data_IF_966793083302
#
_entry.id   IF_966793083302
#
_cell.length_a   1.000
_cell.length_b   1.000
_cell.length_c   1.000
_cell.angle_alpha   90.00
_cell.angle_beta   90.00
_cell.angle_gamma   90.00
#
_symmetry.space_group_name_H-M   'P 1'
#
loop_
_entity.id
_entity.type
_entity.pdbx_description
1 polymer ?
#
# COMPACT_ATOMS: atom_id res chain seq x y z
N UNK A 1 25.23 16.00 -23.41
CA UNK A 1 23.65 15.94 -24.23
C UNK A 1 23.01 14.57 -23.97
N UNK A 2 22.73 14.66 -22.85
CA UNK A 2 22.86 12.89 -22.43
C UNK A 2 21.80 12.21 -23.59
N UNK A 3 22.45 11.07 -24.00
CA UNK A 3 21.43 10.02 -24.60
C UNK A 3 20.86 9.31 -23.50
N UNK A 4 19.09 9.67 -23.21
CA UNK A 4 18.93 8.41 -22.42
C UNK A 4 18.38 7.52 -23.54
N UNK A 5 18.92 6.38 -23.42
CA UNK A 5 18.76 4.94 -23.88
C UNK A 5 16.92 4.82 -23.97
N UNK A 6 16.86 4.40 -24.97
CA UNK A 6 15.34 4.06 -25.27
C UNK A 6 15.14 3.00 -23.88
N UNK A 7 15.86 2.48 -23.95
CA UNK A 7 16.02 1.57 -22.84
C UNK A 7 15.76 1.51 -21.39
N UNK A 8 16.16 2.71 -20.89
CA UNK A 8 16.15 3.46 -19.89
C UNK A 8 14.76 4.00 -19.31
N UNK A 9 14.33 5.01 -20.29
CA UNK A 9 12.95 5.61 -20.82
C UNK A 9 11.88 4.51 -20.37
N UNK A 10 11.93 3.72 -21.36
CA UNK A 10 11.11 2.17 -21.40
C UNK A 10 10.95 1.76 -19.87
N UNK A 11 12.15 1.50 -19.30
CA UNK A 11 11.99 0.50 -18.01
C UNK A 11 11.51 1.77 -17.03
N UNK A 12 11.40 3.30 -16.75
CA UNK A 12 10.96 4.21 -16.31
C UNK A 12 9.78 4.44 -16.04
N UNK A 13 9.28 4.52 -17.89
CA UNK A 13 8.02 3.88 -18.07
C UNK A 13 6.99 2.96 -17.65
N UNK A 14 7.74 1.73 -17.31
CA UNK A 14 7.29 0.67 -16.66
C UNK A 14 7.48 0.92 -15.19
N UNK A 15 8.20 1.65 -15.04
CA UNK A 15 8.35 1.96 -13.66
C UNK A 15 6.97 2.34 -13.10
N UNK A 16 6.60 3.33 -13.62
CA UNK A 16 5.54 4.54 -13.32
C UNK A 16 3.90 3.86 -14.14
N UNK A 17 4.37 3.04 -14.50
CA UNK A 17 2.80 2.63 -15.46
C UNK A 17 1.76 1.77 -14.44
N UNK A 18 0.79 2.13 -15.61
CA UNK A 18 -0.74 1.84 -14.87
C UNK A 18 -0.90 0.23 -14.54
N UNK A 19 -0.11 -0.49 -14.99
CA UNK A 19 0.21 -2.06 -15.02
C UNK A 19 0.45 -2.33 -13.48
N UNK A 20 1.47 -1.99 -13.54
CA UNK A 20 2.60 -2.02 -12.24
C UNK A 20 1.71 -1.38 -10.91
N UNK A 21 1.00 -0.20 -10.89
CA UNK A 21 0.32 0.31 -9.95
C UNK A 21 -1.10 -1.26 -9.56
N UNK A 22 -1.12 -1.43 -10.83
CA UNK A 22 -2.87 -2.51 -10.12
C UNK A 22 -1.83 -3.67 -9.87
N UNK A 23 -0.87 -4.24 -10.12
CA UNK A 23 -0.44 -5.42 -9.38
C UNK A 23 0.37 -4.92 -8.20
N UNK A 24 0.82 -3.83 -7.84
CA UNK A 24 1.24 -3.51 -6.19
C UNK A 24 -0.28 -3.64 -5.29
N UNK A 25 -1.65 -3.25 -5.99
CA UNK A 25 -2.82 -2.68 -5.60
C UNK A 25 -2.97 -4.36 -5.37
N UNK A 26 -2.85 -4.94 -6.02
CA UNK A 26 -3.31 -6.45 -5.30
C UNK A 26 -2.63 -7.32 -4.53
N UNK A 27 -1.41 -6.91 -4.75
CA UNK A 27 -0.34 -7.59 -3.74
C UNK A 27 -0.83 -6.94 -2.47
N UNK A 28 -1.06 -5.68 -2.25
CA UNK A 28 -1.25 -4.75 -1.08
C UNK A 28 -2.29 -5.35 -0.09
N UNK A 29 -3.60 -5.76 -1.14
CA UNK A 29 -4.86 -6.19 -0.67
C UNK A 29 -4.84 -7.33 -0.18
N UNK A 30 -3.58 -8.50 -0.87
CA UNK A 30 -3.73 -9.61 -0.09
C UNK A 30 -3.07 -9.84 1.09
N UNK A 31 -1.69 -9.08 1.25
CA UNK A 31 -1.22 -8.92 2.01
C UNK A 31 -1.84 -8.08 3.51
N UNK A 32 -2.87 -7.12 3.09
CA UNK A 32 -3.87 -6.75 3.79
C UNK A 32 -4.22 -7.83 4.90
N UNK A 33 -5.59 -8.34 3.90
CA UNK A 33 -6.34 -10.00 4.19
C UNK A 33 -5.48 -10.80 5.12
N UNK A 34 -4.06 -11.18 4.75
CA UNK A 34 -3.38 -11.91 5.28
C UNK A 34 -3.41 -11.63 6.69
N UNK A 35 -2.67 -10.69 6.96
CA UNK A 35 -1.88 -9.63 8.48
C UNK A 35 -3.33 -9.66 9.45
N UNK A 36 -4.73 -8.93 8.46
CA UNK A 36 -5.79 -8.86 9.75
C UNK A 36 -6.90 -9.66 10.04
N UNK A 37 -7.29 -10.18 8.66
CA UNK A 37 -7.65 -11.62 8.84
C UNK A 37 -9.28 -10.94 7.65
N UNK A 38 -9.91 -12.02 7.72
CA UNK A 38 -11.14 -11.43 6.67
C UNK A 38 -12.23 -10.71 7.29
N UNK A 39 -12.03 -10.17 8.72
CA UNK A 39 -13.68 -9.40 8.99
C UNK A 39 -12.86 -8.13 9.05
N UNK A 40 -11.99 -8.16 9.21
CA UNK A 40 -11.50 -6.64 9.32
C UNK A 40 -11.39 -6.26 7.53
N UNK A 41 -10.75 -7.06 6.74
CA UNK A 41 -10.34 -6.82 5.59
C UNK A 41 -12.06 -6.54 4.88
N UNK A 42 -13.17 -7.26 5.18
CA UNK A 42 -14.66 -7.37 4.85
C UNK A 42 -14.78 -5.93 5.02
N UNK A 43 -14.69 -4.94 6.21
CA UNK A 43 -15.07 -3.38 6.65
C UNK A 43 -13.87 -2.47 6.00
N UNK A 44 -12.95 -3.19 5.28
CA UNK A 44 -12.00 -2.40 4.67
C UNK A 44 -12.32 -1.76 3.25
N UNK A 45 -12.54 -0.97 2.87
CA UNK A 45 -13.41 -0.42 1.66
C UNK A 45 -12.28 -0.24 0.58
N UNK A 46 -10.80 0.03 0.57
CA UNK A 46 -9.91 0.05 0.09
C UNK A 46 -8.43 0.09 0.79
N UNK A 47 -7.38 -0.68 0.22
CA UNK A 47 -5.64 -0.44 0.72
C UNK A 47 -5.11 -0.23 -0.27
N UNK A 48 -4.63 1.38 -0.60
CA UNK A 48 -3.40 1.43 -1.44
C UNK A 48 -2.04 2.24 -0.91
N UNK A 49 -1.49 1.72 -1.43
CA UNK A 49 0.03 2.08 -1.63
C UNK A 49 0.62 3.31 -2.07
N UNK A 50 0.56 4.35 -1.86
CA UNK A 50 1.16 5.75 -3.25
C UNK A 50 2.16 6.59 -1.94
N UNK A 51 3.11 6.95 -3.16
CA UNK A 51 4.13 7.52 -2.75
C UNK A 51 4.93 7.43 -1.39
N UNK A 52 4.87 5.97 -0.75
CA UNK A 52 5.35 5.43 0.58
C UNK A 52 4.37 5.93 1.51
N UNK A 53 3.17 5.89 1.14
CA UNK A 53 1.88 6.24 2.32
C UNK A 53 1.05 5.25 1.83
N UNK A 54 0.84 4.79 3.02
CA UNK A 54 -0.39 3.08 3.10
C UNK A 54 -1.68 3.88 3.41
N UNK A 55 -2.67 4.08 2.42
CA UNK A 55 -3.96 4.81 2.41
C UNK A 55 -5.15 3.54 2.84
N UNK A 56 -5.46 3.49 3.69
CA UNK A 56 -6.73 2.83 4.29
C UNK A 56 -8.08 3.52 4.10
N UNK A 57 -9.00 2.76 3.45
CA UNK A 57 -10.39 3.36 3.75
C UNK A 57 -11.10 2.50 4.11
N UNK A 58 -12.31 3.08 5.47
CA UNK A 58 -13.38 2.43 5.73
C UNK A 58 -14.24 3.24 6.64
N UNK A 59 -15.48 2.95 5.98
CA UNK A 59 -16.37 3.39 6.02
C UNK A 59 -17.14 2.88 7.61
N UNK A 60 -16.75 2.04 8.41
CA UNK A 60 -17.31 1.44 9.36
C UNK A 60 -16.11 2.80 10.61
N UNK A 61 -16.94 3.22 11.16
CA UNK A 61 -16.46 4.27 12.13
C UNK A 61 -15.36 3.27 13.21
N UNK A 62 -16.31 2.80 13.91
CA UNK A 62 -15.37 1.85 14.69
C UNK A 62 -14.31 1.43 14.41
N UNK A 63 -13.76 1.02 13.40
CA UNK A 63 -12.90 0.20 12.60
C UNK A 63 -11.97 1.25 12.36
N UNK A 64 -12.25 2.19 11.77
CA UNK A 64 -11.73 3.63 11.24
C UNK A 64 -10.73 4.17 12.76
N UNK A 65 -11.39 4.72 14.14
CA UNK A 65 -11.08 4.49 14.77
C UNK A 65 -9.70 3.56 16.00
N UNK A 66 -9.76 2.32 15.31
CA UNK A 66 -8.84 1.11 16.24
C UNK A 66 -8.08 1.53 15.20
N UNK A 67 -7.98 1.44 13.92
CA UNK A 67 -6.94 1.58 12.84
C UNK A 67 -5.73 2.81 12.76
N UNK A 68 -6.89 3.81 13.48
CA UNK A 68 -5.68 5.18 13.67
C UNK A 68 -5.17 4.69 14.79
N UNK A 69 -5.65 4.52 15.99
CA UNK A 69 -4.73 4.37 17.15
C UNK A 69 -3.57 3.19 17.15
N UNK A 70 -3.60 2.35 15.57
CA UNK A 70 -2.76 1.29 15.62
C UNK A 70 -1.71 1.72 14.68
N UNK A 71 -1.83 2.84 13.77
CA UNK A 71 -1.25 3.46 12.35
C UNK A 71 0.43 2.85 12.36
N UNK A 72 1.05 3.19 14.29
CA UNK A 72 2.21 2.84 13.72
C UNK A 72 3.01 1.44 13.91
N UNK A 73 2.12 0.67 14.23
CA UNK A 73 2.09 -0.91 14.41
C UNK A 73 1.71 -1.80 13.08
N UNK A 74 0.91 -0.69 12.57
CA UNK A 74 0.34 -1.25 10.86
C UNK A 74 1.49 -1.14 10.02
N UNK A 75 2.04 -0.29 10.15
CA UNK A 75 3.59 0.38 9.13
C UNK A 75 4.42 -0.21 9.75
N UNK A 76 4.84 -0.84 10.86
CA UNK A 76 5.87 -1.51 10.95
C UNK A 76 5.58 -3.45 10.81
N UNK A 77 4.21 -4.01 10.89
CA UNK A 77 4.56 -5.02 10.35
C UNK A 77 4.30 -5.10 8.95
N UNK A 78 3.44 -4.30 8.06
CA UNK A 78 3.65 -4.62 6.74
C UNK A 78 5.06 -4.26 6.07
N UNK A 79 5.83 -3.23 6.62
CA UNK A 79 7.32 -3.05 6.24
C UNK A 79 7.89 -4.79 6.64
N UNK A 80 7.73 -5.14 7.60
CA UNK A 80 7.53 -6.76 7.72
C UNK A 80 8.05 -7.40 7.11
N UNK A 81 6.89 -7.27 6.81
CA UNK A 81 5.87 -8.44 6.03
C UNK A 81 6.52 -8.02 4.12
N UNK A 82 6.93 -7.14 4.00
CA UNK A 82 7.27 -6.65 2.44
C UNK A 82 9.18 -6.80 2.73
N UNK A 83 9.74 -7.20 3.48
CA UNK A 83 11.15 -7.49 3.90
C UNK A 83 11.64 -5.96 3.79
N UNK A 84 11.16 -5.06 3.55
CA UNK A 84 11.65 -3.37 2.93
C UNK A 84 10.76 -2.53 3.98
N UNK A 85 11.67 -1.54 4.37
CA UNK A 85 11.28 -0.14 5.40
C UNK A 85 10.44 0.74 3.79
N UNK A 86 9.22 0.13 3.06
CA UNK A 86 8.70 1.02 2.14
C UNK A 86 7.74 1.91 2.21
N UNK A 87 6.95 2.12 3.42
CA UNK A 87 6.12 2.47 4.27
C UNK A 87 6.53 3.26 5.30
N UNK A 88 6.22 4.32 4.58
CA UNK A 88 6.76 6.10 5.91
C UNK A 88 5.35 6.28 6.50
N UNK A 89 4.33 6.34 6.24
CA UNK A 89 2.89 7.18 6.80
C UNK A 89 1.97 6.09 6.65
N UNK A 90 0.90 5.93 7.67
CA UNK A 90 -0.54 5.20 7.55
C UNK A 90 -1.48 6.48 7.68
N UNK A 91 -2.03 6.45 6.18
CA UNK A 91 -3.26 7.28 6.76
C UNK A 91 -4.88 6.64 6.18
N UNK A 92 -5.43 6.81 7.71
CA UNK A 92 -6.95 6.34 7.37
C UNK A 92 -8.05 7.15 7.41
N UNK A 93 -9.29 6.91 6.30
CA UNK A 93 -9.93 7.95 5.78
C UNK A 93 -10.89 6.90 5.76
#
# INVERSE_FOLDING_TARGET
MDEVSLGDALRDYLRHSPFRDKMNEYHIQDLWEKMMGKTIAHYTDSVKLIQNRLIITTSAAPLKQELSYSKEKIRDRINEALGEKLIEEVIIK
#
